data_IF_119198692400
#
_entry.id   IF_119198692400
#
_cell.length_a   1.000
_cell.length_b   1.000
_cell.length_c   1.000
_cell.angle_alpha   90.00
_cell.angle_beta   90.00
_cell.angle_gamma   90.00
#
_symmetry.space_group_name_H-M   'P 1'
#
loop_
_entity.id
_entity.type
_entity.pdbx_description
1 polymer ?
#
# COMPACT_ATOMS: atom_id res chain seq x y z
N UNK A 1 1.91 4.10 -8.52
CA UNK A 1 0.98 3.37 -8.76
C UNK A 1 0.53 2.33 -9.28
N UNK A 2 1.39 2.20 -10.41
CA UNK A 2 1.04 0.62 -11.57
C UNK A 2 0.32 0.73 -12.59
N UNK A 3 -0.42 1.59 -12.59
CA UNK A 3 -2.05 2.43 -13.52
C UNK A 3 -1.65 3.63 -14.16
N UNK A 4 -0.57 3.19 -15.16
CA UNK A 4 -0.22 4.51 -15.95
C UNK A 4 -0.87 4.71 -17.49
N UNK A 5 -1.71 3.73 -17.74
CA UNK A 5 -3.14 3.85 -18.67
C UNK A 5 -4.12 4.12 -17.95
N UNK A 6 -4.80 4.23 -16.49
CA UNK A 6 -5.91 4.76 -15.92
C UNK A 6 -6.19 5.84 -16.31
N UNK A 7 -7.60 5.45 -16.79
CA UNK A 7 -8.67 6.78 -17.06
C UNK A 7 -9.45 7.11 -16.02
N UNK A 8 -10.11 7.90 -15.65
CA UNK A 8 -10.73 8.32 -14.69
C UNK A 8 -11.83 9.60 -15.04
N UNK A 9 -13.26 9.39 -15.64
CA UNK A 9 -14.20 10.13 -15.81
C UNK A 9 -14.99 10.62 -14.57
N UNK A 10 -15.57 11.81 -14.76
CA UNK A 10 -16.70 12.04 -14.08
C UNK A 10 -18.01 12.22 -14.77
N UNK A 11 -19.12 11.23 -14.37
CA UNK A 11 -20.16 11.83 -15.28
C UNK A 11 -21.36 12.99 -14.36
N UNK A 12 -22.42 13.08 -14.63
CA UNK A 12 -23.14 14.38 -13.87
C UNK A 12 -24.47 13.90 -14.83
N UNK A 13 -25.67 13.33 -14.01
CA UNK A 13 -26.41 13.24 -14.54
C UNK A 13 -27.75 13.63 -13.53
N UNK A 14 -28.61 13.69 -13.67
CA UNK A 14 -29.90 13.49 -12.85
C UNK A 14 -30.62 15.27 -12.96
N UNK A 15 -31.49 15.89 -12.12
CA UNK A 15 -32.03 17.24 -12.08
C UNK A 15 -31.33 17.89 -10.95
N UNK A 16 -30.63 19.18 -11.98
CA UNK A 16 -29.61 19.91 -11.32
C UNK A 16 -28.50 19.03 -10.46
N UNK A 17 -28.36 18.17 -11.36
CA UNK A 17 -26.47 17.51 -11.35
C UNK A 17 -27.02 16.15 -10.06
N UNK A 18 -28.20 15.89 -9.49
CA UNK A 18 -28.01 15.05 -8.27
C UNK A 18 -27.75 13.61 -8.61
N UNK A 19 -26.86 13.39 -9.93
CA UNK A 19 -26.31 12.04 -10.03
C UNK A 19 -24.52 12.17 -10.07
N UNK A 20 -24.05 12.20 -9.22
CA UNK A 20 -22.72 11.82 -9.84
C UNK A 20 -21.97 10.95 -9.78
N UNK A 21 -21.03 10.42 -10.80
CA UNK A 21 -20.76 9.13 -10.72
C UNK A 21 -18.93 9.42 -10.73
N UNK A 22 -17.99 8.74 -9.92
CA UNK A 22 -17.28 8.51 -10.50
C UNK A 22 -16.25 6.79 -11.18
N UNK A 23 -16.62 7.29 -12.35
CA UNK A 23 -15.99 6.25 -13.69
C UNK A 23 -14.20 5.98 -13.44
N UNK A 24 -13.52 4.35 -13.58
CA UNK A 24 -12.57 4.61 -13.62
C UNK A 24 -12.46 2.90 -15.04
N UNK A 25 -11.79 2.98 -15.85
CA UNK A 25 -10.92 2.56 -16.60
C UNK A 25 -9.46 1.99 -16.33
N UNK A 26 -9.21 0.76 -15.62
CA UNK A 26 -7.91 0.86 -14.92
C UNK A 26 -7.15 0.59 -16.18
N UNK A 27 -7.30 0.19 -17.07
CA UNK A 27 -6.40 -0.51 -17.96
C UNK A 27 -6.78 -0.22 -19.55
N UNK A 28 -5.73 0.43 -20.07
CA UNK A 28 -6.45 0.25 -21.72
C UNK A 28 -6.82 -1.00 -22.17
N UNK A 29 -8.36 -0.42 -22.82
CA UNK A 29 -9.21 -1.25 -23.71
C UNK A 29 -10.51 -2.11 -22.66
N UNK A 30 -10.37 -2.01 -21.14
CA UNK A 30 -11.01 -2.04 -20.19
C UNK A 30 -12.37 -1.38 -20.08
N UNK A 31 -13.84 -1.52 -20.23
CA UNK A 31 -14.86 -0.61 -20.44
C UNK A 31 -14.57 0.25 -18.71
N UNK A 32 -14.93 1.53 -19.29
CA UNK A 32 -15.43 2.64 -18.19
C UNK A 32 -16.60 2.07 -17.59
N UNK A 33 -16.77 2.03 -16.30
CA UNK A 33 -17.56 1.65 -15.37
C UNK A 33 -17.38 2.56 -13.87
N UNK A 34 -17.94 2.66 -13.11
CA UNK A 34 -18.31 3.41 -12.02
C UNK A 34 -17.53 2.06 -10.95
N UNK A 35 -16.39 3.27 -10.11
CA UNK A 35 -15.17 2.95 -9.68
C UNK A 35 -15.44 1.49 -8.78
N UNK A 36 -16.83 1.46 -8.21
CA UNK A 36 -17.32 0.48 -6.84
C UNK A 36 -17.73 -1.02 -7.80
N UNK A 37 -17.69 -1.01 -9.33
CA UNK A 37 -17.70 -2.11 -10.15
C UNK A 37 -16.72 -2.21 -10.58
N UNK A 38 -15.92 -1.75 -11.12
CA UNK A 38 -14.56 -1.84 -12.00
C UNK A 38 -13.28 -2.74 -11.63
N UNK A 39 -12.89 -2.44 -10.27
CA UNK A 39 -11.99 -2.74 -9.61
C UNK A 39 -11.71 -3.89 -8.94
N UNK A 40 -10.23 -4.65 -9.44
CA UNK A 40 -9.96 -5.44 -8.22
C UNK A 40 -9.81 -4.79 -6.82
N UNK A 41 -9.64 -5.31 -5.70
CA UNK A 41 -9.48 -4.80 -4.57
C UNK A 41 -7.83 -4.07 -4.66
N UNK A 42 -7.10 -4.47 -5.42
CA UNK A 42 -5.29 -3.60 -5.11
C UNK A 42 -5.82 -2.22 -6.29
N UNK A 43 -6.60 -2.30 -7.40
CA UNK A 43 -6.75 -1.56 -8.69
C UNK A 43 -7.60 -0.15 -7.76
N UNK A 44 -8.40 -0.68 -6.94
CA UNK A 44 -9.17 0.34 -5.86
C UNK A 44 -8.63 0.67 -4.97
N UNK A 45 -7.99 -0.11 -4.48
CA UNK A 45 -7.04 0.63 -3.09
C UNK A 45 -5.80 1.94 -3.77
N UNK A 46 -5.16 1.40 -4.65
CA UNK A 46 -4.19 2.12 -5.54
C UNK A 46 -5.27 3.35 -6.13
N UNK A 47 -6.24 3.57 -6.69
CA UNK A 47 -7.08 4.40 -6.91
C UNK A 47 -7.30 5.28 -5.81
N UNK A 48 -7.75 4.68 -5.18
CA UNK A 48 -8.14 5.58 -3.60
C UNK A 48 -6.79 6.72 -3.05
N UNK A 49 -5.73 5.71 -2.78
CA UNK A 49 -4.68 6.42 -2.72
C UNK A 49 -4.32 7.16 -3.65
N UNK A 50 -4.24 7.24 -4.78
CA UNK A 50 -4.16 8.40 -5.85
C UNK A 50 -4.99 9.75 -5.97
N UNK A 51 -6.59 9.42 -5.56
CA UNK A 51 -7.39 10.43 -4.55
C UNK A 51 -7.40 11.12 -3.62
N UNK A 52 -6.49 10.36 -2.28
CA UNK A 52 -6.34 10.64 -1.06
C UNK A 52 -4.68 11.93 -1.09
N UNK A 53 -3.72 11.36 -2.20
CA UNK A 53 -2.59 12.27 -2.77
C UNK A 53 -3.30 14.17 -3.27
N UNK A 54 -4.41 13.38 -3.92
CA UNK A 54 -4.75 15.18 -4.63
C UNK A 54 -5.61 15.94 -3.58
N UNK A 55 -6.72 14.89 -2.77
CA UNK A 55 -7.64 15.81 -2.24
C UNK A 55 -7.35 16.59 -0.63
N UNK A 56 -8.20 17.83 -0.52
CA UNK A 56 -7.93 18.53 0.59
C UNK A 56 -8.30 18.33 1.56
N UNK A 57 -8.84 17.21 1.59
CA UNK A 57 -9.91 17.23 2.44
C UNK A 57 -10.07 15.75 2.60
N UNK A 58 -9.29 14.81 3.38
CA UNK A 58 -9.56 13.68 3.72
C UNK A 58 -9.69 13.14 5.10
N UNK A 59 -10.37 11.77 5.18
CA UNK A 59 -10.39 11.19 7.06
C UNK A 59 -8.87 11.60 7.62
N UNK A 60 -8.87 11.85 8.80
CA UNK A 60 -6.94 11.61 9.79
C UNK A 60 -6.38 10.71 9.53
N UNK A 61 -7.38 9.73 9.61
CA UNK A 61 -7.19 7.95 9.56
C UNK A 61 -7.65 7.46 8.04
N UNK A 62 -6.61 6.78 7.40
CA UNK A 62 -7.41 5.91 6.54
C UNK A 62 -6.19 4.79 6.53
N UNK A 63 -7.04 3.39 5.39
CA UNK A 63 -6.89 2.31 5.82
C UNK A 63 -6.71 1.25 4.56
N UNK A 64 -5.75 0.99 3.93
CA UNK A 64 -4.95 0.37 2.60
C UNK A 64 -4.81 -1.25 2.70
N UNK A 65 -6.12 -1.64 2.45
CA UNK A 65 -5.51 -3.36 2.61
C UNK A 65 -5.18 -3.74 0.66
N UNK A 66 -4.41 -4.79 0.65
CA UNK A 66 -4.30 -4.92 -0.61
C UNK A 66 -3.70 -3.72 -1.71
N UNK A 67 -2.88 -2.64 -1.19
CA UNK A 67 -2.96 -1.65 -2.52
C UNK A 67 -1.24 -2.48 -3.08
N UNK A 68 -0.77 -3.09 -2.59
CA UNK A 68 0.41 -3.94 -3.63
C UNK A 68 -0.24 -5.02 -4.01
N UNK A 69 -1.00 -4.98 -4.32
CA UNK A 69 -1.85 -6.69 -4.69
C UNK A 69 -1.44 -6.82 -6.20
N UNK A 70 -0.87 -7.87 -6.88
CA UNK A 70 -0.63 -8.01 -8.15
C UNK A 70 0.56 -6.64 -8.43
N UNK A 71 1.45 -6.38 -7.85
CA UNK A 71 2.77 -5.12 -8.29
C UNK A 71 3.94 -5.87 -7.72
N UNK A 72 5.13 -5.33 -8.24
CA UNK A 72 6.29 -5.88 -7.86
C UNK A 72 7.77 -4.71 -8.23
N UNK A 73 8.66 -4.93 -8.08
CA UNK A 73 10.14 -4.20 -8.18
C UNK A 73 9.83 -2.53 -7.94
N UNK A 74 9.86 -1.55 -8.87
CA UNK A 74 9.84 -0.26 -9.09
C UNK A 74 8.57 0.14 -8.50
N UNK A 75 7.16 -0.72 -9.07
CA UNK A 75 5.99 -0.17 -8.83
C UNK A 75 5.67 -0.19 -7.52
N UNK A 76 6.26 -0.88 -6.68
CA UNK A 76 6.17 -1.29 -5.52
C UNK A 76 6.64 -0.26 -4.35
N UNK A 77 8.13 0.01 -5.40
CA UNK A 77 8.69 1.25 -4.79
C UNK A 77 7.93 2.53 -4.62
N UNK A 78 7.01 3.22 -5.66
CA UNK A 78 6.48 3.71 -6.24
C UNK A 78 5.01 4.16 -5.39
N UNK A 79 4.63 3.06 -4.87
CA UNK A 79 3.17 2.64 -4.27
C UNK A 79 3.76 2.77 -2.48
N UNK A 80 4.70 2.80 -2.05
CA UNK A 80 5.80 2.59 -0.35
C UNK A 80 5.96 4.70 -0.45
N UNK A 81 6.54 4.60 -1.64
CA UNK A 81 6.65 6.27 -1.72
C UNK A 81 5.36 7.51 -1.44
N UNK A 82 4.17 6.93 -2.40
CA UNK A 82 3.02 6.92 -2.44
C UNK A 82 2.46 7.28 -1.00
N UNK A 83 2.20 6.10 -0.18
CA UNK A 83 1.79 5.89 1.04
C UNK A 83 2.64 7.21 2.15
N UNK A 84 3.83 6.79 1.89
CA UNK A 84 4.90 8.05 2.73
C UNK A 84 4.42 8.97 2.63
N UNK A 85 3.93 9.67 1.52
CA UNK A 85 4.11 10.81 1.56
C UNK A 85 2.40 11.28 1.50
N UNK A 86 1.51 10.58 1.41
CA UNK A 86 0.12 10.58 2.09
C UNK A 86 0.39 10.90 4.21
N UNK A 87 1.29 9.52 4.24
CA UNK A 87 1.47 9.59 5.98
C UNK A 87 1.80 10.95 6.42
N UNK A 88 2.10 11.88 5.93
CA UNK A 88 3.02 13.19 6.00
C UNK A 88 1.53 14.02 7.12
N UNK A 89 0.28 14.01 6.72
CA UNK A 89 -0.49 15.11 6.86
C UNK A 89 -1.58 14.42 8.00
N UNK A 90 -1.46 12.82 7.84
CA UNK A 90 -2.27 11.60 8.80
C UNK A 90 -2.16 10.48 8.79
N UNK A 91 -2.69 10.00 9.79
CA UNK A 91 -2.83 8.18 9.95
C UNK A 91 -2.98 7.43 8.64
N UNK A 92 -1.85 6.33 8.12
CA UNK A 92 -2.06 5.80 7.17
C UNK A 92 -1.54 4.27 7.69
N UNK A 93 -2.52 3.52 7.52
CA UNK A 93 -2.66 2.30 7.90
C UNK A 93 -3.01 1.05 6.89
N UNK A 94 -1.12 0.26 6.58
CA UNK A 94 -1.61 -0.39 5.25
C UNK A 94 -1.22 -1.96 5.51
N UNK A 95 -1.79 -2.80 5.45
CA UNK A 95 -1.38 -4.47 5.67
C UNK A 95 -0.56 -4.52 4.08
N UNK A 96 0.39 -4.99 4.26
CA UNK A 96 1.49 -5.95 3.25
C UNK A 96 2.39 -6.47 3.36
N UNK A 97 2.61 -7.73 2.37
CA UNK A 97 3.52 -8.61 2.51
C UNK A 97 4.93 -8.22 1.26
N UNK A 98 4.88 -6.95 0.60
CA UNK A 98 5.87 -6.66 0.16
C UNK A 98 7.19 -5.81 1.25
N UNK A 99 7.97 -6.47 1.13
CA UNK A 99 9.43 -5.39 1.41
C UNK A 99 9.41 -4.29 1.38
N UNK A 100 9.26 -3.75 -0.01
CA UNK A 100 9.64 -2.06 -1.11
C UNK A 100 8.45 -1.81 -0.20
N UNK A 101 7.34 -1.82 -0.13
CA UNK A 101 6.09 -0.75 0.95
C UNK A 101 6.59 -0.72 1.98
N UNK A 102 6.64 -2.05 2.76
CA UNK A 102 6.74 -2.11 4.48
C UNK A 102 8.30 -0.93 4.48
N UNK A 103 9.50 -0.79 3.92
CA UNK A 103 10.51 0.24 4.58
C UNK A 103 10.31 1.05 4.27
N UNK A 104 8.90 1.67 3.67
CA UNK A 104 8.52 2.95 4.03
C UNK A 104 7.74 3.47 5.05
N UNK A 105 7.16 2.81 6.06
CA UNK A 105 6.89 2.94 7.03
C UNK A 105 7.36 3.62 7.96
N UNK A 106 6.71 4.37 9.11
CA UNK A 106 7.44 4.92 9.80
C UNK A 106 7.55 3.71 11.56
N UNK A 107 6.82 3.19 11.38
CA UNK A 107 6.18 2.23 12.41
C UNK A 107 6.14 0.86 11.42
N UNK A 108 6.65 -0.37 12.03
CA UNK A 108 6.36 -1.62 11.25
C UNK A 108 6.03 -2.55 12.65
N UNK A 109 4.87 -3.29 12.68
CA UNK A 109 4.31 -4.23 12.94
C UNK A 109 4.08 -5.57 12.35
N UNK A 110 4.53 -6.29 13.14
CA UNK A 110 4.36 -8.28 12.59
C UNK A 110 3.22 -8.62 12.89
N UNK A 111 2.84 -9.51 12.40
CA UNK A 111 1.48 -9.94 12.54
C UNK A 111 1.87 -11.64 12.39
N UNK A 112 2.13 -12.36 13.88
CA UNK A 112 2.42 -13.93 13.68
C UNK A 112 0.75 -15.02 14.15
N UNK A 113 0.78 -15.61 14.15
CA UNK A 113 -0.18 -16.91 14.04
C UNK A 113 0.73 -17.80 15.39
N UNK A 114 0.21 -17.98 16.64
CA UNK A 114 0.33 -18.74 17.52
C UNK A 114 -0.40 -19.82 17.45
N UNK A 115 0.16 -21.19 17.55
CA UNK A 115 -0.61 -21.98 17.78
C UNK A 115 -0.02 -23.02 18.97
N UNK A 116 -0.99 -23.24 20.32
CA UNK A 116 -0.51 -23.95 21.43
C UNK A 116 -1.12 -25.50 21.00
N UNK A 117 -1.92 -26.31 19.93
CA UNK A 117 -2.36 -27.02 19.99
C UNK A 117 -3.92 -26.85 20.32
N UNK A 118 -4.33 -25.95 20.73
CA UNK A 118 -6.01 -25.91 21.08
C UNK A 118 -6.53 -25.20 20.13
N UNK A 119 -5.56 -23.88 20.11
CA UNK A 119 -6.03 -22.74 19.61
C UNK A 119 -5.10 -21.87 18.61
N UNK A 120 -5.95 -21.11 17.65
CA UNK A 120 -4.79 -20.29 16.77
C UNK A 120 -5.09 -18.87 17.08
N UNK A 121 -3.93 -17.82 17.55
CA UNK A 121 -4.32 -17.05 17.96
C UNK A 121 -3.00 -15.94 17.51
N UNK A 122 -3.49 -14.59 16.76
CA UNK A 122 -2.83 -13.80 16.06
C UNK A 122 -2.46 -12.60 16.93
N UNK A 123 -1.18 -12.42 16.99
CA UNK A 123 -0.27 -11.79 17.97
C UNK A 123 0.23 -11.06 17.15
N UNK A 124 0.14 -9.53 17.89
CA UNK A 124 0.89 -8.47 16.89
C UNK A 124 2.03 -7.73 18.16
N UNK A 125 3.26 -7.40 17.32
CA UNK A 125 4.35 -6.83 17.92
C UNK A 125 4.59 -5.90 17.10
N UNK A 126 4.86 -4.66 17.75
CA UNK A 126 6.03 -3.62 16.74
C UNK A 126 7.23 -4.03 16.98
N UNK A 127 8.21 -3.32 15.77
CA UNK A 127 9.37 -3.61 15.56
C UNK A 127 10.65 -2.14 16.16
N UNK A 128 11.55 -2.49 16.39
CA UNK A 128 12.55 -1.63 16.70
C UNK A 128 12.90 -1.69 15.29
N UNK A 129 14.56 -0.93 15.33
CA UNK A 129 15.27 -0.84 13.77
C UNK A 129 15.94 -2.37 13.29
N UNK A 130 16.53 -2.82 14.41
CA UNK A 130 17.21 -3.84 14.20
C UNK A 130 16.07 -5.49 13.91
N UNK A 131 15.04 -5.49 14.23
CA UNK A 131 13.76 -6.12 13.98
C UNK A 131 13.46 -5.72 12.73
N UNK A 132 13.22 -4.06 11.96
CA UNK A 132 12.92 -4.21 10.79
C UNK A 132 13.58 -4.69 9.84
N UNK A 133 15.37 -4.72 10.17
CA UNK A 133 15.92 -5.27 9.21
C UNK A 133 15.94 -6.91 8.97
N UNK A 134 15.76 -7.58 10.23
CA UNK A 134 15.34 -8.64 10.39
C UNK A 134 13.89 -9.13 9.13
N UNK A 135 13.12 -8.07 9.71
CA UNK A 135 11.99 -8.54 9.03
C UNK A 135 11.69 -8.60 7.32
N UNK A 136 12.08 -7.74 7.18
CA UNK A 136 12.39 -7.25 5.60
C UNK A 136 13.23 -7.94 5.06
N UNK A 137 14.48 -8.44 5.84
CA UNK A 137 15.13 -9.78 5.08
C UNK A 137 13.89 -10.92 5.01
N UNK A 138 13.11 -11.02 5.94
CA UNK A 138 12.61 -12.56 6.13
C UNK A 138 11.38 -12.41 4.77
N UNK A 139 11.02 -11.01 4.72
CA UNK A 139 10.33 -11.19 3.63
C UNK A 139 10.48 -10.80 2.02
N UNK A 140 11.83 -11.06 2.27
CA UNK A 140 12.38 -11.13 0.73
C UNK A 140 13.47 -12.26 0.58
N UNK A 141 13.72 -12.75 1.27
CA UNK A 141 14.50 -14.31 0.83
C UNK A 141 13.51 -15.55 1.60
N UNK A 142 12.67 -15.06 2.27
CA UNK A 142 12.21 -16.16 3.30
C UNK A 142 13.01 -16.75 4.38
N UNK A 143 14.35 -16.14 4.82
CA UNK A 143 15.09 -16.53 5.81
C UNK A 143 15.73 -15.04 6.30
N UNK A 144 15.37 -14.81 8.03
CA UNK A 144 15.69 -14.22 8.39
C UNK A 144 17.48 -14.28 8.67
N UNK A 145 18.53 -15.26 8.33
CA UNK A 145 19.57 -15.28 8.49
C UNK A 145 20.50 -15.28 7.55
N UNK A 146 20.12 -14.71 6.49
CA UNK A 146 20.37 -14.42 4.90
C UNK A 146 21.09 -13.44 4.78
N UNK A 147 22.76 -13.02 4.79
CA UNK A 147 23.20 -12.14 5.38
C UNK A 147 23.39 -11.35 4.04
N UNK A 148 22.98 -11.73 2.64
CA UNK A 148 22.28 -11.14 1.46
C UNK A 148 20.97 -10.20 1.47
N UNK A 149 20.21 -11.29 2.38
CA UNK A 149 19.01 -10.55 1.92
C UNK A 149 19.01 -9.44 3.46
N UNK A 150 19.81 -9.51 4.12
CA UNK A 150 20.07 -8.55 5.22
C UNK A 150 20.69 -6.99 4.29
N UNK A 151 21.74 -7.54 4.35
CA UNK A 151 22.51 -6.28 3.13
C UNK A 151 21.29 -5.51 2.34
N UNK A 152 20.52 -6.33 1.61
CA UNK A 152 19.26 -5.81 0.88
C UNK A 152 18.01 -5.07 1.71
N UNK A 153 18.36 -5.51 2.46
CA UNK A 153 16.79 -4.78 3.64
C UNK A 153 17.42 -3.89 4.10
N UNK A 154 18.43 -3.21 4.29
CA UNK A 154 19.17 -2.28 4.66
C UNK A 154 19.34 -1.23 3.71
N UNK A 155 19.60 -1.46 2.47
CA UNK A 155 19.83 -0.56 1.23
C UNK A 155 18.23 -0.18 0.90
N UNK A 156 16.91 -1.26 1.39
CA UNK A 156 15.42 -0.60 1.05
C UNK A 156 15.33 0.15 2.05
N UNK A 157 15.44 0.17 3.47
CA UNK A 157 15.61 0.96 4.59
C UNK A 157 16.17 2.57 4.10
N UNK A 158 17.53 2.32 3.77
CA UNK A 158 17.98 3.75 2.99
C UNK A 158 17.53 4.70 2.32
N UNK A 159 16.83 3.91 0.87
CA UNK A 159 16.44 4.43 -0.15
C UNK A 159 14.90 5.04 0.06
N UNK A 160 14.20 4.09 1.04
CA UNK A 160 13.46 4.27 2.01
C UNK A 160 13.03 6.19 2.55
N UNK A 161 14.28 6.23 3.67
CA UNK A 161 14.74 7.22 4.15
C UNK A 161 14.89 8.77 3.61
N UNK A 162 15.85 8.36 2.58
CA UNK A 162 16.05 9.20 1.29
C UNK A 162 15.28 9.98 0.96
N UNK A 163 14.05 9.60 0.93
CA UNK A 163 12.25 10.22 0.15
C UNK A 163 11.33 11.30 1.37
N UNK A 164 11.83 10.96 2.42
CA UNK A 164 10.90 11.62 3.75
C UNK A 164 11.81 13.36 3.56
N UNK A 165 12.94 13.72 2.97
CA UNK A 165 13.19 15.23 2.77
C UNK A 165 11.94 16.04 1.69
#
# INVERSE_FOLDING_TARGET
LAMATATVEVTVDGEAGGDVVLCLSPNSGTPMLPVARVASGGELARTMLAVGLVLTASPPVQVFDEVDAGVGGAAAHRIGEALSSLARDRQVLVVTHLAQVAAYADHQMVVVKVDDGRSTVATVSTLDADGRVVELSRMLSGSPDSDTARGHAEELLQAARGHVS
#
